data_IF_686477920769
#
_entry.id   IF_686477920769
#
_cell.length_a   1.000
_cell.length_b   1.000
_cell.length_c   1.000
_cell.angle_alpha   90.00
_cell.angle_beta   90.00
_cell.angle_gamma   90.00
#
_symmetry.space_group_name_H-M   'P 1'
#
loop_
_entity.id
_entity.type
_entity.pdbx_description
1 polymer ?
#
# COMPACT_ATOMS: atom_id res chain seq x y z
N UNK A 1 7.98 -0.22 -6.73
CA UNK A 1 8.15 -1.07 -8.06
C UNK A 1 9.22 -0.87 -9.18
N UNK A 2 8.99 -0.21 -9.71
CA UNK A 2 9.41 -0.02 -10.96
C UNK A 2 11.34 0.27 -10.47
N UNK A 3 11.84 1.67 -9.55
CA UNK A 3 13.13 1.69 -9.24
C UNK A 3 13.62 0.60 -8.58
N UNK A 4 12.89 -0.61 -7.83
CA UNK A 4 13.32 -1.74 -7.22
C UNK A 4 13.79 -3.01 -8.71
N UNK A 5 12.55 -2.74 -9.64
CA UNK A 5 12.83 -3.60 -10.80
C UNK A 5 14.48 -3.25 -11.72
N UNK A 6 14.69 -1.62 -11.83
CA UNK A 6 15.61 -1.31 -12.27
C UNK A 6 16.96 -1.90 -11.33
N UNK A 7 17.35 -1.44 -10.75
CA UNK A 7 18.03 -1.87 -9.12
C UNK A 7 18.27 -3.26 -9.78
N UNK A 8 17.66 -4.52 -9.78
CA UNK A 8 17.64 -5.87 -10.00
C UNK A 8 18.03 -6.43 -11.18
N UNK A 9 18.04 -4.91 -12.27
CA UNK A 9 18.49 -5.29 -14.01
C UNK A 9 17.48 -6.10 -14.69
N UNK A 10 16.56 -6.02 -14.07
CA UNK A 10 14.89 -6.81 -14.39
C UNK A 10 14.26 -5.72 -15.48
N UNK A 11 14.44 -4.35 -15.17
CA UNK A 11 13.81 -3.25 -16.61
C UNK A 11 15.37 -2.43 -16.62
N UNK A 12 15.24 -2.06 -17.64
CA UNK A 12 16.06 -1.10 -18.47
C UNK A 12 15.97 -0.15 -18.08
N UNK A 13 17.28 0.90 -18.09
CA UNK A 13 17.14 2.61 -17.69
C UNK A 13 17.80 3.46 -18.84
N UNK A 14 17.39 4.42 -19.32
CA UNK A 14 17.41 5.30 -20.12
C UNK A 14 19.32 5.76 -20.10
N UNK A 15 19.33 6.10 -19.18
CA UNK A 15 20.84 6.71 -18.72
C UNK A 15 21.23 6.48 -17.50
N UNK A 16 22.85 6.80 -17.20
CA UNK A 16 23.38 6.32 -15.62
C UNK A 16 23.75 5.47 -15.98
N UNK A 17 24.56 4.61 -14.81
CA UNK A 17 25.31 3.21 -13.95
C UNK A 17 24.62 2.92 -12.77
N UNK A 18 24.49 1.52 -12.57
CA UNK A 18 24.40 0.74 -11.40
C UNK A 18 25.44 0.47 -11.31
N UNK A 19 25.81 0.64 -9.92
CA UNK A 19 27.43 0.18 -9.43
C UNK A 19 27.31 -0.59 -8.03
N UNK A 20 27.65 -1.89 -8.24
CA UNK A 20 27.37 -2.79 -7.31
C UNK A 20 28.95 -3.71 -6.49
N UNK A 21 28.88 -3.42 -4.97
CA UNK A 21 29.93 -3.70 -4.41
C UNK A 21 30.09 -5.31 -4.82
N UNK A 22 31.38 -5.84 -5.00
CA UNK A 22 31.97 -6.90 -5.02
C UNK A 22 31.50 -7.84 -3.98
N UNK A 23 30.84 -8.64 -4.22
CA UNK A 23 30.23 -10.09 -3.17
C UNK A 23 29.08 -9.70 -2.45
N UNK A 24 28.56 -8.82 -3.23
CA UNK A 24 27.27 -8.38 -2.37
C UNK A 24 26.03 -8.95 -2.28
N UNK A 25 25.88 -9.86 -1.69
CA UNK A 25 24.19 -10.77 -1.47
C UNK A 25 23.58 -9.80 -1.42
N UNK A 26 21.99 -9.81 -2.38
CA UNK A 26 20.94 -8.88 -2.08
C UNK A 26 20.01 -9.70 -1.90
N UNK A 27 18.80 -9.64 -1.07
CA UNK A 27 17.38 -10.19 -1.13
C UNK A 27 16.68 -9.42 -2.06
N UNK A 28 15.58 -9.80 -2.85
CA UNK A 28 14.65 -8.92 -3.03
C UNK A 28 13.37 -9.71 -3.01
N UNK A 29 12.40 -9.07 -2.30
CA UNK A 29 10.83 -9.48 -2.45
C UNK A 29 10.26 -8.92 -3.34
N UNK A 30 10.15 -9.34 -4.29
CA UNK A 30 8.69 -8.84 -5.86
C UNK A 30 7.24 -8.44 -4.76
N UNK A 31 6.61 -7.73 -5.50
CA UNK A 31 5.28 -7.41 -5.68
C UNK A 31 4.62 -8.89 -5.47
N UNK A 32 4.70 -9.25 -6.45
CA UNK A 32 4.10 -10.56 -7.37
C UNK A 32 5.13 -11.37 -7.56
N UNK A 33 5.39 -12.37 -6.37
CA UNK A 33 6.59 -13.84 -6.45
C UNK A 33 5.85 -14.93 -7.12
N UNK A 34 6.02 -15.35 -8.38
CA UNK A 34 6.21 -16.94 -8.66
C UNK A 34 6.58 -17.83 -8.62
N UNK A 35 5.61 -18.59 -8.36
CA UNK A 35 6.43 -20.10 -7.53
C UNK A 35 6.08 -20.86 -9.16
N UNK A 36 6.85 -22.25 -9.20
CA UNK A 36 6.12 -23.86 -9.78
C UNK A 36 4.82 -23.99 -8.91
N UNK A 37 3.20 -24.21 -9.33
CA UNK A 37 2.43 -24.40 -8.49
C UNK A 37 2.70 -25.91 -8.20
N UNK A 38 3.57 -26.86 -8.42
CA UNK A 38 3.88 -28.15 -8.31
C UNK A 38 4.69 -28.79 -7.10
N UNK A 39 5.91 -27.23 -7.24
CA UNK A 39 7.02 -27.65 -5.80
C UNK A 39 6.10 -27.45 -4.72
N UNK A 40 6.71 -27.80 -3.62
CA UNK A 40 6.35 -27.66 -2.31
C UNK A 40 6.99 -26.68 -1.42
N UNK A 41 6.55 -26.32 -0.60
CA UNK A 41 7.35 -25.06 0.20
C UNK A 41 7.87 -24.57 0.99
N UNK A 42 8.96 -25.95 1.03
CA UNK A 42 9.92 -26.84 1.25
C UNK A 42 11.10 -26.33 0.54
N UNK A 43 10.59 -26.97 -0.89
CA UNK A 43 11.55 -27.00 -2.23
C UNK A 43 11.56 -25.38 -2.65
N UNK A 44 10.51 -24.96 -2.44
CA UNK A 44 10.32 -23.74 -3.12
C UNK A 44 11.92 -22.32 -2.09
N UNK A 45 11.16 -22.80 -0.62
CA UNK A 45 13.04 -21.94 -0.04
C UNK A 45 14.07 -22.69 -0.38
N UNK A 46 14.67 -23.65 -0.81
CA UNK A 46 15.52 -24.23 -1.13
C UNK A 46 15.68 -24.77 -2.27
N UNK A 47 16.63 -23.72 -3.43
CA UNK A 47 16.85 -24.12 -4.44
C UNK A 47 17.96 -25.62 -4.49
N UNK A 48 17.24 -26.70 -4.31
CA UNK A 48 18.02 -28.45 -3.79
C UNK A 48 19.56 -28.15 -2.97
N UNK A 49 19.73 -27.34 -2.48
CA UNK A 49 20.60 -27.16 -1.44
C UNK A 49 20.18 -27.92 0.15
N UNK A 50 20.84 -29.36 0.40
CA UNK A 50 20.74 -29.71 1.43
C UNK A 50 21.50 -29.61 2.75
N UNK A 51 21.32 -27.80 3.11
CA UNK A 51 22.08 -27.40 4.18
C UNK A 51 21.12 -27.75 5.14
N UNK A 52 21.51 -28.73 6.29
CA UNK A 52 20.51 -28.51 7.72
C UNK A 52 20.56 -27.34 8.69
N UNK A 53 20.95 -26.46 8.70
CA UNK A 53 20.65 -25.51 9.27
C UNK A 53 20.28 -24.22 8.88
N UNK A 54 20.37 -24.08 7.58
CA UNK A 54 19.16 -23.48 6.45
C UNK A 54 17.98 -24.10 6.43
N UNK A 55 17.78 -25.43 6.90
CA UNK A 55 16.48 -25.52 6.44
C UNK A 55 15.73 -25.59 8.19
N UNK A 56 16.71 -25.88 9.02
CA UNK A 56 16.22 -25.26 10.28
C UNK A 56 15.75 -23.76 10.06
N UNK A 57 16.44 -23.14 9.89
CA UNK A 57 16.19 -21.82 9.98
C UNK A 57 14.77 -21.80 8.90
N UNK A 58 14.95 -21.86 7.91
CA UNK A 58 13.24 -21.51 7.14
C UNK A 58 12.14 -22.30 7.99
N UNK A 59 12.55 -23.46 8.14
CA UNK A 59 11.37 -23.81 9.26
C UNK A 59 10.43 -22.78 10.74
N UNK A 60 12.02 -22.37 11.05
CA UNK A 60 11.78 -21.15 11.95
C UNK A 60 10.80 -20.19 11.51
N UNK A 61 11.32 -19.57 10.50
CA UNK A 61 10.92 -18.16 9.38
C UNK A 61 9.62 -18.65 9.45
N UNK A 62 9.13 -19.89 8.25
CA UNK A 62 8.06 -20.31 7.77
C UNK A 62 6.78 -20.39 8.68
N UNK A 63 7.43 -21.02 10.16
CA UNK A 63 6.45 -20.91 11.57
C UNK A 63 5.83 -19.50 12.08
N UNK A 64 6.97 -18.66 11.87
CA UNK A 64 6.65 -17.29 12.29
C UNK A 64 5.84 -17.12 11.69
N UNK A 65 5.81 -17.01 10.20
CA UNK A 65 4.83 -16.71 8.99
C UNK A 65 3.76 -17.73 9.00
N UNK A 66 3.14 -18.46 9.94
CA UNK A 66 2.18 -19.50 10.38
C UNK A 66 1.98 -20.14 9.08
N UNK A 67 3.09 -20.37 8.38
CA UNK A 67 3.27 -21.64 7.46
C UNK A 67 3.75 -22.75 7.83
N UNK A 68 2.59 -23.76 8.41
CA UNK A 68 3.23 -24.81 8.75
C UNK A 68 2.79 -26.20 8.12
N UNK A 69 2.39 -26.28 7.01
CA UNK A 69 2.00 -27.32 6.11
C UNK A 69 3.60 -27.52 4.99
N UNK A 70 4.60 -27.81 5.19
CA UNK A 70 5.90 -27.69 4.37
C UNK A 70 5.92 -28.31 3.38
N UNK A 71 5.09 -29.63 3.28
CA UNK A 71 5.14 -30.07 2.20
C UNK A 71 3.98 -29.95 1.59
N UNK A 72 2.75 -28.93 1.63
CA UNK A 72 2.52 -28.57 0.41
C UNK A 72 2.24 -27.88 -0.54
N UNK A 73 2.02 -28.40 -1.98
CA UNK A 73 2.48 -27.97 -3.02
C UNK A 73 1.97 -26.41 -3.04
N UNK A 74 3.10 -25.64 -3.70
CA UNK A 74 2.62 -23.83 -3.71
C UNK A 74 1.30 -23.79 -4.32
N UNK A 75 1.10 -24.36 -5.40
CA UNK A 75 -0.17 -24.17 -6.26
C UNK A 75 -1.63 -24.03 -5.21
N UNK A 76 -1.38 -24.93 -3.63
CA UNK A 76 -2.73 -24.89 -3.34
C UNK A 76 -2.53 -23.60 -2.15
N UNK A 77 -1.28 -22.89 -2.71
CA UNK A 77 -1.42 -22.06 -1.28
C UNK A 77 -2.12 -20.55 -1.90
N UNK A 78 -3.20 -20.10 -1.01
CA UNK A 78 -3.84 -18.66 -0.84
C UNK A 78 -2.25 -17.22 -1.29
N UNK A 79 -2.71 -16.65 -2.31
CA UNK A 79 -1.98 -15.40 -2.69
C UNK A 79 -0.80 -15.07 -2.04
N UNK A 80 -2.06 -14.74 -0.09
CA UNK A 80 -1.07 -14.50 0.91
C UNK A 80 -0.15 -15.29 1.27
N UNK A 81 -0.35 -16.49 1.23
CA UNK A 81 0.52 -17.60 1.83
C UNK A 81 1.45 -17.71 1.11
N UNK A 82 1.85 -18.03 -0.48
CA UNK A 82 2.75 -17.50 -0.99
C UNK A 82 3.84 -16.41 -0.48
N UNK A 83 2.88 -14.93 -0.70
CA UNK A 83 3.78 -14.20 -0.22
C UNK A 83 4.60 -14.30 0.84
N UNK A 84 3.99 -14.65 2.08
CA UNK A 84 4.87 -15.23 3.35
C UNK A 84 5.64 -16.15 2.54
N UNK A 85 5.69 -16.82 2.10
CA UNK A 85 6.71 -17.71 1.56
C UNK A 85 8.03 -17.24 0.83
N UNK A 86 7.51 -16.49 -0.16
CA UNK A 86 8.27 -15.37 -0.44
C UNK A 86 9.75 -14.75 0.46
N UNK A 87 8.59 -13.84 1.32
CA UNK A 87 9.55 -13.29 2.29
C UNK A 87 10.52 -14.14 3.09
N UNK A 88 9.90 -15.67 3.61
CA UNK A 88 10.78 -16.33 4.13
C UNK A 88 12.00 -16.91 3.28
N UNK A 89 11.53 -17.60 2.07
CA UNK A 89 12.95 -17.31 1.22
C UNK A 89 13.77 -16.30 1.03
N UNK A 90 13.86 -15.21 1.08
CA UNK A 90 14.82 -13.95 1.11
C UNK A 90 15.20 -13.66 2.39
N UNK A 91 14.46 -13.91 3.49
CA UNK A 91 15.14 -13.87 4.90
C UNK A 91 16.00 -15.10 4.86
N UNK A 92 16.04 -16.05 4.52
CA UNK A 92 16.99 -17.20 4.95
C UNK A 92 17.84 -17.04 4.28
N UNK A 93 18.31 -16.26 3.09
CA UNK A 93 19.39 -16.32 2.46
C UNK A 93 20.25 -15.44 3.27
N UNK A 94 20.32 -14.55 4.05
CA UNK A 94 20.59 -13.35 4.80
C UNK A 94 21.51 -12.61 4.44
N UNK A 95 20.62 -11.55 3.27
CA UNK A 95 21.30 -11.06 2.39
C UNK A 95 21.99 -9.84 2.79
N UNK A 96 23.41 -9.94 2.68
CA UNK A 96 23.80 -8.04 2.95
C UNK A 96 22.88 -7.23 2.38
N UNK A 97 22.22 -6.75 1.41
CA UNK A 97 21.44 -5.97 1.20
C UNK A 97 19.41 -5.97 0.81
N UNK A 98 18.97 -5.74 1.44
CA UNK A 98 17.54 -6.69 1.49
C UNK A 98 16.66 -5.56 0.83
N UNK A 99 16.18 -5.84 0.09
CA UNK A 99 15.13 -5.16 -1.09
C UNK A 99 13.48 -5.54 -0.54
N UNK A 100 12.83 -5.20 -0.08
CA UNK A 100 11.47 -5.10 -0.09
C UNK A 100 10.25 -4.55 -0.61
N UNK A 101 9.71 -4.89 -1.31
CA UNK A 101 8.28 -3.98 -2.22
C UNK A 101 7.18 -4.67 -1.13
N UNK A 102 6.41 -3.91 -0.64
CA UNK A 102 4.88 -3.92 0.20
C UNK A 102 5.14 -5.23 1.26
N UNK A 103 6.22 -5.59 1.85
CA UNK A 103 6.62 -6.43 2.77
C UNK A 103 5.39 -7.00 4.16
N UNK A 104 4.86 -6.03 4.65
CA UNK A 104 3.35 -6.18 5.47
C UNK A 104 1.88 -6.08 4.84
N UNK A 105 1.93 -6.32 3.56
CA UNK A 105 0.51 -6.97 2.75
C UNK A 105 0.60 -7.82 2.83
N UNK A 106 -0.88 -8.93 3.60
CA UNK A 106 -1.20 -10.25 3.63
C UNK A 106 -0.31 -10.80 5.31
N UNK A 107 0.17 -9.95 6.14
CA UNK A 107 0.89 -10.30 7.18
C UNK A 107 -0.29 -9.68 8.58
N UNK A 108 -0.29 -10.52 9.41
CA UNK A 108 -1.08 -9.61 10.45
C UNK A 108 -0.53 -9.31 11.23
N UNK A 109 -1.13 -8.74 12.11
CA UNK A 109 -0.34 -8.03 13.53
C UNK A 109 1.30 -8.34 13.82
N UNK A 110 0.99 -9.79 14.67
CA UNK A 110 1.89 -10.64 15.11
C UNK A 110 3.19 -11.00 14.35
N UNK A 111 2.83 -11.30 13.03
CA UNK A 111 4.08 -11.14 12.11
C UNK A 111 4.49 -9.43 11.57
N UNK A 112 3.65 -8.87 11.40
CA UNK A 112 4.26 -7.24 11.50
C UNK A 112 5.16 -7.44 12.50
N UNK A 113 5.21 -7.61 14.07
CA UNK A 113 6.05 -7.27 15.23
C UNK A 113 7.12 -8.08 14.90
N UNK A 114 7.03 -9.06 14.69
CA UNK A 114 7.67 -10.12 14.28
C UNK A 114 9.03 -9.44 13.96
N UNK A 115 8.88 -9.34 12.18
CA UNK A 115 9.54 -8.66 11.27
C UNK A 115 9.94 -6.85 11.30
N UNK A 116 9.48 -6.58 12.10
CA UNK A 116 10.02 -5.51 12.56
C UNK A 116 11.05 -5.78 13.73
N UNK A 117 11.03 -6.71 14.41
CA UNK A 117 12.10 -7.31 15.96
C UNK A 117 13.45 -7.74 14.50
N UNK A 118 13.15 -8.71 13.47
CA UNK A 118 13.74 -9.66 12.51
C UNK A 118 14.57 -8.03 11.71
N UNK A 119 13.73 -7.28 11.04
CA UNK A 119 14.49 -6.20 10.62
C UNK A 119 15.44 -5.21 11.42
N UNK A 120 15.18 -4.81 12.62
CA UNK A 120 16.21 -4.00 13.42
C UNK A 120 17.26 -4.48 14.21
N UNK A 121 16.80 -6.17 14.07
CA UNK A 121 18.41 -7.38 14.59
C UNK A 121 19.16 -7.19 13.56
N UNK A 122 20.49 -6.45 14.06
CA UNK A 122 21.68 -6.78 13.11
C UNK A 122 22.14 -5.48 12.09
N UNK A 123 22.98 -5.66 11.57
CA UNK A 123 23.77 -4.47 10.53
C UNK A 123 23.14 -4.91 9.27
N UNK A 124 22.16 -4.81 8.87
CA UNK A 124 21.42 -4.89 8.01
C UNK A 124 21.04 -3.50 7.14
N UNK A 125 21.38 -3.51 5.68
CA UNK A 125 21.18 -2.56 4.81
C UNK A 125 19.54 -2.72 3.99
N UNK A 126 19.08 -1.87 4.63
CA UNK A 126 17.17 -2.42 3.99
C UNK A 126 16.63 -1.31 2.90
N UNK A 127 16.51 -0.94 1.87
CA UNK A 127 15.26 -0.04 1.01
C UNK A 127 14.17 -1.15 0.83
N UNK A 128 13.12 -0.33 0.80
CA UNK A 128 12.15 -0.67 1.33
C UNK A 128 10.97 0.02 0.75
N UNK A 129 9.74 -0.54 0.00
CA UNK A 129 8.06 0.56 -0.25
C UNK A 129 7.48 -0.23 0.57
N UNK A 130 6.73 0.71 0.93
CA UNK A 130 5.51 0.70 1.93
C UNK A 130 4.48 1.62 2.15
N UNK A 131 3.42 1.39 1.87
CA UNK A 131 2.27 2.20 2.32
C UNK A 131 1.71 2.06 3.66
N UNK A 132 2.89 1.28 4.44
CA UNK A 132 2.65 1.34 6.39
C UNK A 132 3.65 2.15 7.15
N UNK A 133 2.93 3.28 7.40
CA UNK A 133 3.58 4.59 8.23
C UNK A 133 4.30 3.97 9.44
N UNK A 134 3.72 3.16 10.00
CA UNK A 134 4.19 2.57 11.67
C UNK A 134 5.04 2.00 11.32
N UNK A 135 5.02 1.27 10.20
CA UNK A 135 6.48 0.20 9.82
C UNK A 135 7.25 0.59 9.56
N UNK A 136 6.95 1.72 8.94
CA UNK A 136 8.52 3.22 8.14
C UNK A 136 8.71 3.07 8.65
N UNK A 137 8.11 3.95 10.31
CA UNK A 137 8.72 4.60 11.53
C UNK A 137 9.40 4.00 12.34
N UNK A 138 9.63 2.53 12.06
CA UNK A 138 10.07 1.76 13.53
C UNK A 138 11.14 1.20 12.63
N UNK A 139 11.36 1.02 11.30
CA UNK A 139 12.34 0.34 11.00
C UNK A 139 13.13 1.26 9.99
N UNK A 140 12.75 2.87 9.44
CA UNK A 140 13.71 3.24 8.83
C UNK A 140 14.08 4.08 9.33
N UNK A 141 15.05 5.05 9.05
CA UNK A 141 15.96 6.14 9.84
C UNK A 141 16.65 7.01 8.69
N UNK A 142 15.84 6.77 7.39
CA UNK A 142 16.01 7.73 6.03
C UNK A 142 14.60 7.06 5.35
N UNK A 143 14.32 8.53 4.62
CA UNK A 143 13.53 8.29 4.32
C UNK A 143 13.36 8.57 2.58
N UNK A 144 13.48 8.19 1.69
CA UNK A 144 13.22 8.90 0.13
C UNK A 144 11.44 8.82 -0.22
N UNK A 145 11.45 10.67 -1.14
CA UNK A 145 10.70 10.52 -1.40
C UNK A 145 10.70 10.92 -3.12
N UNK A 146 10.14 10.41 -3.77
CA UNK A 146 10.09 10.33 -5.41
C UNK A 146 8.87 11.39 -5.44
N UNK A 147 9.14 12.70 -5.78
CA UNK A 147 8.11 13.48 -6.44
C UNK A 147 8.45 14.24 -7.09
N UNK A 148 7.92 14.27 -8.75
CA UNK A 148 8.60 15.02 -10.00
C UNK A 148 9.57 14.93 -10.61
N UNK A 149 10.08 13.63 -10.47
CA UNK A 149 10.98 12.81 -11.13
C UNK A 149 12.47 13.54 -9.92
N UNK A 150 12.24 13.86 -9.17
CA UNK A 150 12.83 14.44 -8.22
C UNK A 150 12.98 13.06 -6.85
N UNK A 151 14.05 12.96 -6.26
CA UNK A 151 14.04 12.16 -5.47
C UNK A 151 14.49 12.96 -3.89
N UNK A 152 13.94 13.46 -2.83
CA UNK A 152 14.00 13.92 -1.84
C UNK A 152 14.59 12.53 -1.00
N UNK A 153 15.49 13.45 -0.31
CA UNK A 153 15.83 12.41 1.08
C UNK A 153 15.58 13.56 2.31
N UNK A 154 15.41 12.73 3.16
CA UNK A 154 14.62 12.62 4.83
C UNK A 154 15.60 12.11 5.33
N UNK A 155 16.23 12.23 6.28
CA UNK A 155 16.73 11.55 7.54
C UNK A 155 16.20 11.83 8.95
N UNK A 156 15.51 10.76 9.15
CA UNK A 156 14.55 11.18 10.45
C UNK A 156 13.59 9.64 10.44
N UNK A 157 12.88 9.99 10.96
CA UNK A 157 10.95 9.57 11.15
C UNK A 157 10.60 10.02 10.32
N UNK A 158 9.18 9.52 10.15
CA UNK A 158 7.88 9.66 9.35
C UNK A 158 7.11 11.09 9.84
N UNK A 159 7.45 11.34 10.94
CA UNK A 159 7.21 12.16 11.03
C UNK A 159 7.41 13.82 11.42
N UNK A 160 9.02 13.80 10.98
CA UNK A 160 10.11 14.57 10.76
C UNK A 160 9.41 14.29 9.09
N UNK A 161 10.00 13.25 8.45
CA UNK A 161 9.13 13.52 6.71
C UNK A 161 8.19 14.49 6.46
N UNK A 162 7.09 13.95 6.98
CA UNK A 162 5.70 15.04 7.14
C UNK A 162 5.89 16.63 7.53
N UNK A 163 6.89 16.70 8.73
CA UNK A 163 7.09 18.32 8.60
C UNK A 163 8.22 19.01 7.69
N UNK A 164 9.16 18.11 7.30
CA UNK A 164 10.10 18.82 6.19
C UNK A 164 9.23 18.57 4.93
N UNK A 165 8.64 17.88 4.50
CA UNK A 165 8.13 18.12 3.73
C UNK A 165 6.87 19.04 3.27
N UNK A 166 6.36 19.36 4.01
CA UNK A 166 5.08 20.49 4.52
C UNK A 166 6.09 21.91 4.32
N UNK A 167 7.16 21.65 4.85
CA UNK A 167 7.82 23.15 5.05
C UNK A 167 8.52 23.67 3.28
N UNK A 168 8.17 22.56 2.62
CA UNK A 168 9.18 22.54 1.18
C UNK A 168 7.73 22.95 0.17
N UNK A 169 6.85 22.50 0.55
CA UNK A 169 5.86 22.82 -0.43
C UNK A 169 4.97 24.14 0.27
N UNK A 170 5.22 24.79 1.41
CA UNK A 170 4.71 26.26 1.74
C UNK A 170 5.79 27.00 0.92
N UNK A 171 6.97 26.38 1.26
CA UNK A 171 7.97 27.56 0.41
C UNK A 171 7.67 27.49 -0.85
N UNK A 172 7.47 26.25 -1.33
CA UNK A 172 7.36 26.26 -3.01
C UNK A 172 6.14 27.55 -3.53
N UNK A 173 5.02 26.85 -2.60
CA UNK A 173 3.53 27.67 -2.76
C UNK A 173 3.89 29.04 -2.47
N UNK A 174 4.93 29.77 -1.60
CA UNK A 174 5.42 31.16 -1.59
C UNK A 174 6.00 31.79 -2.78
N UNK A 175 6.90 30.56 -3.37
CA UNK A 175 7.96 31.18 -4.36
C UNK A 175 6.79 31.16 -5.70
N UNK A 176 6.34 30.41 -6.06
CA UNK A 176 4.92 30.49 -6.91
C UNK A 176 3.84 31.95 -6.85
N UNK A 177 3.76 32.02 -5.82
CA UNK A 177 2.66 32.85 -5.68
C UNK A 177 3.66 34.49 -5.62
N UNK A 178 4.99 34.49 -5.29
CA UNK A 178 5.85 35.84 -5.47
C UNK A 178 6.02 35.91 -7.09
N UNK A 179 6.60 35.16 -7.82
CA UNK A 179 6.39 34.97 -9.19
C UNK A 179 5.01 35.47 -9.62
N UNK A 180 4.39 35.13 -9.44
CA UNK A 180 3.09 35.20 -9.96
C UNK A 180 2.40 36.71 -10.17
N UNK A 181 3.15 37.45 -8.41
CA UNK A 181 2.44 38.89 -8.67
C UNK A 181 3.85 39.20 -9.57
N UNK A 182 5.16 39.05 -9.57
CA UNK A 182 6.00 39.43 -10.32
C UNK A 182 5.77 39.34 -12.04
N UNK A 183 5.34 38.62 -12.41
CA UNK A 183 4.30 38.04 -13.58
C UNK A 183 4.03 39.37 -14.20
N UNK A 184 2.62 39.33 -12.91
CA UNK A 184 1.95 40.68 -13.45
C UNK A 184 2.06 41.93 -13.65
N UNK A 185 3.16 42.11 -13.16
CA UNK A 185 4.42 43.31 -13.44
C UNK A 185 4.73 43.45 -14.51
N UNK A 186 5.60 42.26 -14.94
CA UNK A 186 6.36 42.10 -16.16
C UNK A 186 5.47 42.14 -17.41
N UNK A 187 4.36 41.49 -17.29
CA UNK A 187 3.16 41.14 -18.19
C UNK A 187 3.18 42.72 -18.82
N UNK A 188 2.67 43.76 -17.83
CA UNK A 188 1.89 44.93 -17.92
C UNK A 188 3.04 45.85 -18.92
N UNK A 189 4.21 45.59 -17.84
CA UNK A 189 5.47 45.56 -19.09
C UNK A 189 5.61 45.75 -20.44
N UNK A 190 5.65 44.33 -20.74
CA UNK A 190 6.06 43.41 -22.12
C UNK A 190 4.39 43.99 -22.97
N UNK A 191 3.18 44.54 -22.73
CA UNK A 191 2.24 44.85 -22.86
C UNK A 191 2.06 46.54 -23.56
N UNK A 192 3.20 46.73 -22.99
CA UNK A 192 3.50 48.39 -23.26
C UNK A 192 4.54 48.78 -24.29
N UNK A 193 4.12 49.47 -25.73
CA UNK A 193 4.50 49.57 -26.64
C UNK A 193 6.21 50.07 -26.33
N UNK A 194 7.19 50.30 -27.45
CA UNK A 194 8.55 50.85 -26.57
C UNK A 194 8.34 51.99 -27.34
N UNK A 195 8.80 52.99 -26.26
CA UNK A 195 8.80 54.37 -26.88
C UNK A 195 9.68 54.66 -27.90
N UNK A 196 9.43 55.86 -28.95
CA UNK A 196 9.91 56.34 -30.05
C UNK A 196 10.74 55.12 -30.66
N UNK A 197 11.81 54.72 -31.23
CA UNK A 197 12.79 54.19 -32.10
C UNK A 197 13.28 53.13 -31.08
N UNK A 198 13.11 52.73 -30.04
CA UNK A 198 13.50 51.90 -29.13
C UNK A 198 13.43 50.93 -29.26
N UNK A 199 14.18 49.61 -29.10
CA UNK A 199 13.69 48.32 -28.77
C UNK A 199 13.76 47.45 -27.46
N UNK A 200 12.66 46.57 -27.02
CA UNK A 200 12.59 46.18 -25.70
C UNK A 200 13.76 45.85 -25.00
N UNK A 201 14.67 45.65 -24.04
CA UNK A 201 15.62 45.19 -23.53
C UNK A 201 15.61 43.35 -23.60
N UNK A 202 16.23 42.88 -24.25
CA UNK A 202 16.28 41.22 -24.53
C UNK A 202 16.59 40.22 -23.41
N UNK A 203 17.22 40.96 -22.57
CA UNK A 203 17.86 40.13 -21.36
C UNK A 203 16.26 40.09 -20.81
N UNK A 204 15.37 41.30 -20.75
CA UNK A 204 14.32 41.40 -19.72
C UNK A 204 12.88 40.77 -20.49
N UNK A 205 13.19 40.41 -21.33
CA UNK A 205 12.58 39.39 -22.42
C UNK A 205 12.60 37.96 -22.24
N UNK A 206 13.78 37.65 -22.37
CA UNK A 206 14.26 36.49 -21.84
C UNK A 206 14.16 36.00 -20.60
N UNK A 207 13.83 37.03 -19.16
CA UNK A 207 13.67 36.97 -17.89
C UNK A 207 12.40 36.77 -17.97
N UNK A 208 11.61 37.24 -18.45
CA UNK A 208 10.23 37.62 -18.53
C UNK A 208 9.49 35.95 -18.99
N UNK A 209 9.92 35.46 -19.96
CA UNK A 209 9.67 34.15 -20.54
C UNK A 209 10.28 32.93 -19.34
N UNK A 210 11.56 33.00 -18.79
CA UNK A 210 11.80 31.98 -17.55
C UNK A 210 10.77 32.54 -16.13
N UNK A 211 10.18 33.44 -15.90
CA UNK A 211 9.46 34.00 -15.01
C UNK A 211 8.02 33.36 -15.02
N UNK A 212 7.33 33.13 -16.23
CA UNK A 212 6.36 33.47 -16.98
C UNK A 212 6.72 31.20 -16.82
N UNK A 213 7.20 30.60 -17.13
CA UNK A 213 7.08 29.34 -16.97
C UNK A 213 7.26 28.83 -14.88
N UNK A 214 7.59 29.44 -14.18
CA UNK A 214 7.67 29.26 -12.82
C UNK A 214 6.02 29.88 -12.66
N UNK A 215 5.99 30.96 -13.04
CA UNK A 215 4.48 31.72 -12.69
C UNK A 215 3.48 30.54 -13.29
N UNK A 216 3.47 29.84 -13.70
CA UNK A 216 2.47 29.04 -14.42
C UNK A 216 2.66 27.17 -14.30
N UNK A 217 3.27 27.48 -13.06
CA UNK A 217 3.27 25.94 -12.40
C UNK A 217 2.38 25.94 -11.49
N UNK A 218 1.07 24.66 -11.62
CA UNK A 218 -0.22 24.75 -10.90
C UNK A 218 1.16 23.07 -9.76
N UNK A 219 0.68 23.48 -8.65
CA UNK A 219 0.98 22.98 -7.44
C UNK A 219 -0.59 22.29 -7.29
N UNK A 220 -0.89 20.80 -8.29
CA UNK A 220 -2.17 19.87 -8.51
C UNK A 220 -1.90 19.62 -6.66
N UNK A 221 -3.01 19.69 -6.30
CA UNK A 221 -3.25 19.95 -4.81
C UNK A 221 -4.57 18.90 -4.73
N UNK A 222 -3.89 17.52 -5.40
CA UNK A 222 -5.30 16.58 -5.53
C UNK A 222 -6.09 16.25 -4.36
N UNK A 223 -6.30 17.13 -3.77
CA UNK A 223 -7.81 17.14 -2.76
C UNK A 223 -8.73 16.51 -3.51
N UNK A 224 -9.07 15.26 -3.36
CA UNK A 224 -10.50 14.67 -3.42
C UNK A 224 -11.64 15.02 -3.05
N UNK A 225 -12.39 16.12 -3.04
CA UNK A 225 -13.19 16.38 -1.90
C UNK A 225 -14.04 15.72 -2.36
N UNK A 226 -14.77 13.96 -1.91
CA UNK A 226 -16.06 13.58 -2.09
C UNK A 226 -17.06 14.12 -1.33
N UNK A 227 -18.32 14.81 -2.09
CA UNK A 227 -19.61 15.04 -1.10
C UNK A 227 -20.16 14.15 -1.26
N UNK A 228 -20.79 13.91 0.46
CA UNK A 228 -21.64 12.33 0.34
C UNK A 228 -22.85 12.98 0.36
N UNK A 229 -23.94 12.63 -0.14
CA UNK A 229 -25.01 13.33 0.34
C UNK A 229 -25.70 12.55 1.25
N UNK A 230 -26.27 13.08 2.53
CA UNK A 230 -26.39 12.43 3.64
C UNK A 230 -28.13 11.12 3.17
N UNK A 231 -27.95 10.44 3.16
CA UNK A 231 -29.19 9.89 2.87
C UNK A 231 -29.81 9.82 4.65
N UNK A 232 -31.01 9.70 4.49
CA UNK A 232 -31.76 9.38 5.84
C UNK A 232 -31.59 8.36 6.34
N UNK A 233 -30.75 8.10 7.11
CA UNK A 233 -30.92 6.85 7.84
C UNK A 233 -31.71 6.72 9.35
N UNK A 234 -32.54 5.96 9.29
CA UNK A 234 -33.31 5.30 10.55
C UNK A 234 -32.55 5.27 11.53
N UNK A 235 -32.78 4.78 12.33
CA UNK A 235 -32.63 4.87 14.18
C UNK A 235 -31.59 3.27 14.30
N UNK A 236 -32.19 2.25 13.81
CA UNK A 236 -31.73 0.97 13.66
C UNK A 236 -31.06 0.79 12.00
N UNK A 237 -29.73 0.31 12.56
CA UNK A 237 -28.96 -0.44 11.66
C UNK A 237 -28.94 -1.29 11.84
N UNK A 238 -28.08 -2.42 12.33
CA UNK A 238 -28.29 -3.53 12.51
C UNK A 238 -27.83 -4.00 13.25
N UNK A 239 -28.88 -5.50 13.92
CA UNK A 239 -28.88 -5.94 15.12
C UNK A 239 -27.99 -7.37 15.24
N UNK A 240 -27.25 -7.87 15.53
CA UNK A 240 -26.46 -9.46 15.53
C UNK A 240 -27.02 -10.02 16.44
N UNK A 241 -28.30 -10.85 16.63
CA UNK A 241 -28.94 -11.87 17.56
C UNK A 241 -28.30 -12.90 17.53
N UNK A 242 -27.27 -13.44 19.02
CA UNK A 242 -27.63 -14.29 19.08
C UNK A 242 -26.45 -15.65 17.56
N UNK A 243 -25.63 -14.90 17.04
CA UNK A 243 -25.50 -15.58 15.37
C UNK A 243 -24.05 -16.30 16.29
N UNK A 244 -24.08 -17.56 15.53
CA UNK A 244 -23.35 -18.43 15.55
C UNK A 244 -22.33 -18.74 14.13
N UNK A 245 -21.47 -19.24 14.14
CA UNK A 245 -21.27 -19.83 12.83
C UNK A 245 -20.04 -21.07 12.71
N UNK A 246 -19.61 -22.09 12.62
CA UNK A 246 -18.41 -22.73 12.26
C UNK A 246 -18.65 -23.64 11.08
N UNK A 247 -16.95 -23.50 10.73
CA UNK A 247 -17.01 -24.93 9.17
C UNK A 247 -16.07 -26.01 9.66
N UNK A 248 -16.69 -26.78 8.61
CA UNK A 248 -16.00 -28.36 8.87
C UNK A 248 -14.49 -27.95 8.06
N UNK A 249 -13.48 -27.91 9.16
CA UNK A 249 -12.13 -27.96 8.47
C UNK A 249 -11.21 -29.34 8.37
N UNK A 250 -10.80 -30.03 7.51
CA UNK A 250 -10.67 -31.75 7.84
C UNK A 250 -11.15 -32.93 8.70
N UNK A 251 -12.59 -32.60 8.96
CA UNK A 251 -13.10 -33.31 10.22
C UNK A 251 -13.32 -32.39 11.60
N UNK A 252 -12.60 -31.20 11.71
CA UNK A 252 -12.40 -30.55 12.85
C UNK A 252 -13.05 -28.97 12.78
N UNK A 253 -14.36 -29.08 13.78
CA UNK A 253 -15.19 -28.00 13.70
C UNK A 253 -14.38 -26.86 14.20
N UNK A 254 -13.86 -25.73 13.13
CA UNK A 254 -13.42 -24.83 13.51
C UNK A 254 -14.75 -23.70 13.68
N UNK A 255 -14.73 -23.25 14.97
CA UNK A 255 -15.81 -22.25 15.37
C UNK A 255 -15.45 -20.86 14.96
N UNK A 256 -16.12 -20.17 13.98
CA UNK A 256 -15.99 -18.27 13.89
C UNK A 256 -16.52 -17.54 14.61
N UNK A 257 -17.60 -17.77 14.79
CA UNK A 257 -18.61 -16.95 15.64
C UNK A 257 -19.04 -17.90 16.55
N UNK A 258 -19.82 -17.79 17.95
CA UNK A 258 -20.73 -18.45 18.88
C UNK A 258 -21.54 -17.12 19.49
N UNK A 259 -22.18 -17.35 19.46
CA UNK A 259 -23.88 -16.71 19.93
C UNK A 259 -23.63 -14.89 20.21
N UNK A 260 -23.21 -14.99 18.98
CA UNK A 260 -22.26 -13.28 19.22
C UNK A 260 -23.76 -12.43 19.23
N UNK A 261 -23.62 -11.28 20.06
CA UNK A 261 -24.99 -10.92 19.85
C UNK A 261 -24.08 -8.71 20.24
N UNK A 262 -25.05 -8.46 19.18
CA UNK A 262 -24.39 -6.90 19.39
C UNK A 262 -25.58 -6.32 18.35
N UNK A 263 -25.67 -5.13 19.16
CA UNK A 263 -26.73 -3.66 18.40
C UNK A 263 -25.30 -2.53 17.91
N UNK A 264 -25.39 -2.44 16.14
CA UNK A 264 -24.81 -1.56 16.06
C UNK A 264 -25.82 0.10 16.09
N UNK A 265 -24.79 0.79 16.38
CA UNK A 265 -25.54 2.19 17.18
C UNK A 265 -25.50 3.19 15.22
N UNK A 266 -26.35 3.89 15.24
CA UNK A 266 -25.88 5.17 14.42
C UNK A 266 -24.70 5.75 14.32
N UNK A 267 -23.90 5.71 13.13
CA UNK A 267 -22.76 6.86 13.40
C UNK A 267 -21.87 6.11 13.93
N UNK A 268 -21.49 5.02 14.90
CA UNK A 268 -20.68 3.97 14.98
C UNK A 268 -19.50 3.82 13.85
N UNK A 269 -18.22 3.81 14.20
CA UNK A 269 -17.29 3.19 13.42
C UNK A 269 -16.58 2.12 14.33
N UNK A 270 -16.32 0.98 13.79
CA UNK A 270 -16.29 -0.13 14.35
C UNK A 270 -14.90 -0.72 13.67
N UNK A 271 -14.10 -1.19 14.58
CA UNK A 271 -12.67 -1.97 13.58
C UNK A 271 -13.12 -3.77 14.11
N UNK A 272 -12.50 -4.31 12.84
CA UNK A 272 -12.49 -5.83 13.72
C UNK A 272 -11.11 -6.41 13.68
N UNK A 273 -10.36 -6.79 14.72
CA UNK A 273 -9.29 -6.81 14.96
C UNK A 273 -8.90 -8.44 15.15
N UNK A 274 -7.47 -9.23 14.44
CA UNK A 274 -7.82 -10.43 14.71
C UNK A 274 -6.56 -11.57 13.92
N UNK A 275 -6.00 -12.20 13.85
CA UNK A 275 -5.23 -12.68 13.03
C UNK A 275 -5.81 -13.13 11.16
N UNK A 276 -5.02 -13.89 10.72
CA UNK A 276 -5.36 -14.15 9.31
C UNK A 276 -6.33 -15.39 9.67
N UNK A 277 -7.08 -16.00 8.73
CA UNK A 277 -8.19 -17.09 9.05
C UNK A 277 -8.83 -17.03 10.28
N UNK A 278 -9.02 -16.00 11.35
CA UNK A 278 -9.76 -15.84 12.58
C UNK A 278 -11.34 -15.61 12.12
N UNK A 279 -11.43 -15.49 10.22
CA UNK A 279 -13.10 -15.19 10.33
C UNK A 279 -13.62 -14.11 9.63
N UNK A 280 -12.85 -12.92 10.24
CA UNK A 280 -13.14 -11.59 9.43
C UNK A 280 -14.02 -11.02 8.51
N UNK A 281 -13.51 -11.78 7.40
CA UNK A 281 -13.68 -11.62 6.01
C UNK A 281 -15.54 -12.49 5.94
N UNK A 282 -15.59 -13.34 6.51
CA UNK A 282 -16.71 -14.58 6.91
C UNK A 282 -17.60 -13.57 7.72
N UNK A 283 -17.69 -12.71 8.56
CA UNK A 283 -18.59 -12.55 9.51
C UNK A 283 -18.98 -11.02 8.40
N UNK A 284 -18.21 -10.04 7.66
CA UNK A 284 -18.65 -9.58 6.93
C UNK A 284 -19.60 -9.82 5.76
N UNK A 285 -19.19 -11.22 5.75
CA UNK A 285 -19.50 -11.85 4.05
C UNK A 285 -21.50 -12.24 4.39
N UNK A 286 -21.10 -13.19 6.16
CA UNK A 286 -22.93 -13.18 6.42
C UNK A 286 -23.99 -11.52 7.06
N UNK A 287 -22.87 -10.73 7.32
CA UNK A 287 -23.58 -9.55 7.42
C UNK A 287 -24.22 -9.07 5.65
N UNK A 288 -23.68 -9.41 4.45
CA UNK A 288 -24.13 -9.16 3.31
C UNK A 288 -25.08 -10.15 2.81
N UNK A 289 -25.28 -11.35 3.42
CA UNK A 289 -26.10 -12.44 3.35
C UNK A 289 -25.61 -13.33 2.41
N UNK A 290 -24.01 -13.22 1.81
CA UNK A 290 -23.69 -13.76 1.21
C UNK A 290 -23.28 -15.96 1.93
N UNK A 291 -23.09 -15.50 3.35
CA UNK A 291 -22.93 -16.80 3.53
C UNK A 291 -24.04 -16.55 5.09
N UNK A 292 -24.76 -17.72 4.84
CA UNK A 292 -25.81 -17.84 5.99
C UNK A 292 -25.15 -18.39 7.55
N UNK A 293 -25.73 -18.06 8.61
CA UNK A 293 -24.83 -18.12 9.92
C UNK A 293 -25.75 -19.72 10.15
N UNK A 294 -25.04 -20.86 11.08
CA UNK A 294 -25.92 -21.60 10.95
C UNK A 294 -26.88 -21.72 12.37
N UNK A 295 -27.08 -20.70 13.63
CA UNK A 295 -27.58 -20.49 14.21
C UNK A 295 -27.99 -18.61 14.29
N UNK A 296 -28.64 -18.01 14.82
CA UNK A 296 -29.15 -16.44 15.15
C UNK A 296 -29.64 -16.31 13.95
N UNK A 297 -29.64 -14.54 13.80
CA UNK A 297 -30.21 -14.14 13.04
C UNK A 297 -29.28 -12.67 12.67
N UNK A 298 -29.57 -12.40 11.74
CA UNK A 298 -29.14 -10.25 11.17
C UNK A 298 -30.50 -9.71 11.32
N UNK A 299 -30.41 -8.53 11.74
CA UNK A 299 -32.25 -7.97 12.04
C UNK A 299 -31.48 -6.75 11.40
N UNK A 300 -31.26 -6.64 10.07
CA UNK A 300 -30.73 -5.28 9.13
C UNK A 300 -31.79 -4.24 9.28
N UNK A 301 -31.89 -2.92 9.49
CA UNK A 301 -33.02 -1.90 9.28
C UNK A 301 -33.21 -1.49 7.88
N UNK A 302 -34.44 -1.60 7.30
CA UNK A 302 -35.17 -1.58 5.70
C UNK A 302 -34.28 -0.01 5.11
N UNK A 303 -34.23 0.83 6.18
CA UNK A 303 -33.34 1.73 5.12
C UNK A 303 -31.66 1.36 5.16
N UNK A 304 -31.22 0.73 5.27
CA UNK A 304 -29.31 0.24 5.41
C UNK A 304 -29.09 -0.39 4.49
N UNK A 305 -28.36 0.34 3.26
CA UNK A 305 -27.70 0.05 2.39
C UNK A 305 -26.29 -0.28 2.54
N UNK A 306 -25.90 -1.50 2.19
CA UNK A 306 -24.25 -1.65 2.38
C UNK A 306 -23.06 -1.28 1.12
N UNK A 307 -22.07 -0.26 1.46
CA UNK A 307 -21.14 -0.38 0.22
C UNK A 307 -20.05 -1.57 1.00
N UNK A 308 -19.48 -2.26 0.03
CA UNK A 308 -18.55 -3.26 0.55
C UNK A 308 -17.16 -2.81 -0.57
N UNK A 309 -16.34 -2.63 0.37
CA UNK A 309 -15.00 -2.97 -0.51
C UNK A 309 -13.91 -3.75 -0.30
N UNK A 310 -13.48 -5.19 -1.22
CA UNK A 310 -13.74 -6.07 -1.12
C UNK A 310 -12.01 -6.28 -0.98
N UNK A 311 -11.11 -7.26 -0.38
CA UNK A 311 -9.64 -7.11 -0.34
C UNK A 311 -9.61 -7.42 -1.65
N UNK A 312 -9.89 -8.24 -2.65
CA UNK A 312 -10.01 -8.91 -3.90
C UNK A 312 -10.27 -7.62 -5.13
N UNK A 313 -10.81 -6.30 -4.17
CA UNK A 313 -11.36 -4.82 -5.17
C UNK A 313 -12.78 -5.35 -5.86
N UNK A 314 -12.87 -4.06 -6.64
CA UNK A 314 -14.14 -3.78 -7.78
C UNK A 314 -13.46 -5.39 -8.82
N UNK A 315 -15.07 -6.03 -8.95
CA UNK A 315 -15.64 -7.04 -9.96
C UNK A 315 -15.73 -6.32 -11.02
N UNK A 316 -15.10 -6.67 -12.26
CA UNK A 316 -15.50 -5.53 -13.82
C UNK A 316 -15.48 -6.50 -14.71
N UNK A 317 -16.32 -6.25 -16.05
CA UNK A 317 -15.90 -6.90 -16.99
C UNK A 317 -14.48 -5.97 -17.72
N UNK A 318 -13.80 -6.69 -18.23
CA UNK A 318 -12.62 -5.99 -19.33
C UNK A 318 -13.02 -4.85 -20.41
N UNK A 319 -13.98 -5.03 -21.00
CA UNK A 319 -14.46 -3.94 -21.80
C UNK A 319 -15.61 -2.67 -20.95
N UNK A 320 -15.51 -3.19 -19.62
CA UNK A 320 -16.38 -2.06 -19.14
C UNK A 320 -15.59 -0.50 -19.44
N UNK A 321 -16.29 0.87 -19.52
CA UNK A 321 -15.81 2.11 -18.82
C UNK A 321 -16.00 2.28 -17.28
N UNK A 322 -14.80 2.65 -16.80
CA UNK A 322 -15.38 3.34 -15.41
C UNK A 322 -15.64 3.87 -14.64
N UNK A 323 -16.53 4.73 -15.59
CA UNK A 323 -17.46 5.41 -15.10
C UNK A 323 -18.82 4.65 -15.12
N UNK A 324 -19.00 3.31 -15.85
CA UNK A 324 -19.99 2.66 -15.83
C UNK A 324 -20.23 2.03 -14.53
N UNK A 325 -18.99 1.36 -14.18
CA UNK A 325 -18.83 0.63 -13.02
C UNK A 325 -19.09 1.34 -11.53
N UNK A 326 -18.82 2.59 -11.49
CA UNK A 326 -19.19 3.45 -10.87
C UNK A 326 -20.76 4.01 -10.55
N UNK A 327 -21.08 3.90 -11.79
CA UNK A 327 -22.55 4.26 -12.23
C UNK A 327 -23.57 3.07 -11.28
N UNK A 328 -22.80 1.76 -11.56
CA UNK A 328 -23.83 0.79 -11.06
C UNK A 328 -23.78 0.49 -9.61
N UNK A 329 -22.54 1.38 -8.64
CA UNK A 329 -22.77 1.43 -7.77
C UNK A 329 -24.06 2.52 -6.88
N UNK A 330 -23.70 3.79 -7.46
CA UNK A 330 -24.17 4.56 -7.41
C UNK A 330 -25.38 5.47 -8.35
N UNK A 331 -26.33 5.09 -8.52
CA UNK A 331 -27.24 6.07 -8.99
C UNK A 331 -27.07 7.54 -9.61
N UNK A 332 -26.36 8.17 -8.45
CA UNK A 332 -26.12 9.69 -9.23
C UNK A 332 -24.38 10.00 -8.72
N UNK A 333 -23.84 10.56 -9.77
CA UNK A 333 -22.59 11.14 -9.48
C UNK A 333 -22.61 12.48 -9.96
#
# INVERSE_FOLDING_TARGET
STLMSVLMDKEGHESGDIIYRRDLKVGYLEQSPQFDPEESVLQACFNHEDDPEKVLKAKQILTQLHITNLEQPMGQLSGGQQKRVALANVLITEPDFLMLDEPTNHLDLEMIEWLEGYLNRGNKTIFMVTHDRFFLDKVCNTILELDDRTIYTYRGNYAYYLEKRQERMDNLRAEIQHSKNLYRRELDWMRRQPQARGHKAKYREDAFYELEKVAKQRIEDRQVRLKASTVYIGSKIFECQYVSKAFDDRGQKKVILDNFYYNFARFEKMGIVGNNGTGKSTFIKMLLGEVQPDSGKFDIGETVRFGYFSQEGLKFREDQKVIDVITEIADYI
#
